data_IF_114801705245
#
_entry.id   IF_114801705245
#
_cell.length_a   1.000
_cell.length_b   1.000
_cell.length_c   1.000
_cell.angle_alpha   90.00
_cell.angle_beta   90.00
_cell.angle_gamma   90.00
#
_symmetry.space_group_name_H-M   'P 1'
#
loop_
_entity.id
_entity.type
_entity.pdbx_description
1 polymer ?
#
# COMPACT_ATOMS: atom_id res chain seq x y z
N UNK A 1 -6.08 7.03 -6.70
CA UNK A 1 -4.91 7.36 -5.77
C UNK A 1 -3.87 7.45 -6.46
N UNK A 2 -2.61 8.40 -7.07
CA UNK A 2 -0.56 7.79 -7.15
C UNK A 2 -0.13 8.37 -6.47
N UNK A 3 0.74 8.44 -7.10
CA UNK A 3 1.90 9.25 -6.21
C UNK A 3 3.20 8.08 -6.33
N UNK A 4 4.63 8.44 -5.39
CA UNK A 4 5.45 7.80 -5.22
C UNK A 4 5.62 7.41 -3.91
N UNK A 5 6.38 6.58 -3.98
CA UNK A 5 7.39 5.91 -2.43
C UNK A 5 8.40 4.97 -2.68
N UNK A 6 9.54 6.25 -1.77
CA UNK A 6 10.71 5.72 -1.69
C UNK A 6 10.43 4.57 -1.07
N UNK A 7 11.30 3.22 -1.56
CA UNK A 7 11.19 2.17 -0.80
C UNK A 7 12.55 2.81 0.67
N UNK A 8 12.06 2.17 1.82
CA UNK A 8 12.32 2.74 2.78
C UNK A 8 14.16 1.48 3.30
N UNK A 9 15.00 1.56 4.00
CA UNK A 9 15.46 0.53 4.56
C UNK A 9 14.72 -0.58 5.03
N UNK A 10 15.12 -1.90 4.69
CA UNK A 10 14.67 -3.14 4.95
C UNK A 10 14.64 -3.27 6.89
N UNK A 11 14.07 -3.80 8.18
CA UNK A 11 14.36 -4.12 9.12
C UNK A 11 15.34 -5.04 8.98
N UNK A 12 16.50 -5.12 10.04
CA UNK A 12 17.24 -6.58 10.58
C UNK A 12 16.25 -7.76 10.06
N UNK A 13 16.68 -8.51 9.65
CA UNK A 13 16.06 -10.07 9.43
C UNK A 13 15.50 -10.87 10.51
N UNK A 14 14.32 -10.40 11.24
CA UNK A 14 13.64 -10.70 12.05
C UNK A 14 12.16 -10.54 12.39
N UNK A 15 11.72 -9.29 11.85
CA UNK A 15 9.99 -9.14 11.58
C UNK A 15 9.35 -9.49 10.77
N UNK A 16 7.96 -8.97 10.46
CA UNK A 16 6.93 -8.78 9.52
C UNK A 16 7.28 -7.50 9.03
N UNK A 17 7.81 -6.34 8.63
CA UNK A 17 7.59 -5.27 7.95
C UNK A 17 6.29 -5.58 7.01
N UNK A 18 5.62 -4.80 6.65
CA UNK A 18 4.87 -3.68 5.53
C UNK A 18 4.58 -2.38 5.96
N UNK A 19 4.85 -1.71 4.62
CA UNK A 19 4.77 -0.38 4.20
C UNK A 19 4.09 -0.28 3.17
N UNK A 20 2.67 0.59 2.81
CA UNK A 20 1.97 0.60 2.41
C UNK A 20 0.86 1.60 2.03
N UNK A 21 0.94 2.51 0.63
CA UNK A 21 -0.38 3.28 0.69
C UNK A 21 -1.23 2.51 0.18
N UNK A 22 -2.54 2.93 0.42
CA UNK A 22 -4.45 2.09 0.43
C UNK A 22 -5.02 3.20 0.15
N UNK A 23 -6.34 2.67 -0.43
CA UNK A 23 -7.28 3.04 -0.41
C UNK A 23 -8.24 2.46 0.34
N UNK A 24 -8.45 2.63 1.33
CA UNK A 24 -10.00 1.78 2.07
C UNK A 24 -11.13 2.40 2.37
N UNK A 25 -12.40 1.21 2.11
CA UNK A 25 -13.21 1.10 2.37
C UNK A 25 -13.57 0.70 3.90
N UNK A 26 -14.98 0.51 4.02
CA UNK A 26 -15.56 -0.13 6.05
C UNK A 26 -15.45 -1.62 5.68
N UNK A 27 -15.15 -2.39 4.66
CA UNK A 27 -15.00 -3.22 4.35
C UNK A 27 -13.53 -3.91 4.04
N UNK A 28 -12.63 -3.17 3.81
CA UNK A 28 -11.20 -3.59 3.27
C UNK A 28 -10.51 -2.44 2.64
N UNK A 29 -9.28 -2.62 2.34
CA UNK A 29 -8.06 -1.88 1.81
C UNK A 29 -7.66 -2.30 0.44
N UNK A 30 -7.42 -1.04 -0.57
CA UNK A 30 -6.84 -1.61 -1.52
C UNK A 30 -5.52 -1.23 -1.92
N UNK A 31 -4.20 -1.23 -1.43
CA UNK A 31 -3.25 -1.48 -1.18
C UNK A 31 -1.78 -1.95 -1.99
N UNK A 32 -0.63 -0.75 -2.24
CA UNK A 32 0.11 -1.13 -3.00
C UNK A 32 1.14 -1.66 -1.75
N UNK A 33 1.74 -2.67 -0.96
CA UNK A 33 2.03 -3.38 -0.20
C UNK A 33 3.78 -3.81 -0.21
N UNK A 34 4.67 -3.12 0.46
CA UNK A 34 5.94 -3.63 0.69
C UNK A 34 5.66 -4.22 1.48
N UNK A 35 6.58 -6.13 0.98
CA UNK A 35 6.38 -6.96 1.95
C UNK A 35 8.22 -7.15 2.09
N UNK A 36 8.52 -7.05 3.62
CA UNK A 36 9.97 -7.23 3.72
C UNK A 36 10.15 -8.62 4.70
N UNK A 37 9.17 -9.52 4.49
CA UNK A 37 9.28 -10.66 5.33
C UNK A 37 10.51 -11.91 4.85
N UNK A 38 11.06 -11.60 3.78
CA UNK A 38 11.78 -12.50 2.92
C UNK A 38 13.18 -12.25 3.23
N UNK A 39 13.29 -10.82 3.64
CA UNK A 39 15.16 -9.96 3.93
C UNK A 39 15.04 -8.89 2.79
N UNK A 40 14.00 -8.99 1.70
CA UNK A 40 14.17 -8.33 0.63
C UNK A 40 12.78 -7.80 0.38
N UNK A 41 12.55 -6.58 0.07
CA UNK A 41 11.11 -6.00 -0.50
C UNK A 41 10.43 -6.36 -1.56
N UNK A 42 9.75 -7.11 -1.43
CA UNK A 42 8.19 -7.47 -2.60
C UNK A 42 7.46 -6.55 -2.67
N UNK A 43 7.28 -5.29 -3.88
CA UNK A 43 6.09 -5.04 -3.67
C UNK A 43 4.80 -5.48 -4.74
N UNK A 44 3.64 -5.87 -3.70
CA UNK A 44 2.63 -6.44 -4.62
C UNK A 44 1.44 -5.15 -4.58
N UNK A 45 0.46 -5.71 -5.50
CA UNK A 45 -0.78 -4.66 -5.40
C UNK A 45 -1.68 -5.80 -5.06
N UNK A 46 -2.91 -5.52 -4.35
CA UNK A 46 -4.02 -6.34 -3.69
C UNK A 46 -5.34 -5.77 -3.12
N UNK A 47 -6.13 -6.16 -2.60
CA UNK A 47 -7.47 -5.84 -1.83
C UNK A 47 -7.44 -6.79 -0.65
N UNK A 48 -7.25 -6.47 0.86
CA UNK A 48 -7.44 -7.48 1.57
C UNK A 48 -8.85 -6.62 2.50
N UNK A 49 -9.48 -7.82 2.51
CA UNK A 49 -11.23 -7.31 3.01
C UNK A 49 -12.00 -7.92 2.30
N UNK A 50 -13.38 -7.69 2.34
CA UNK A 50 -14.58 -8.72 1.82
C UNK A 50 -14.96 -7.89 0.31
N UNK A 51 -15.04 -8.52 -0.68
CA UNK A 51 -15.03 -10.20 -0.67
C UNK A 51 -13.10 -10.31 -0.35
N UNK A 52 -12.86 -11.78 0.31
CA UNK A 52 -11.91 -11.93 -0.16
C UNK A 52 -11.48 -12.25 -1.54
N UNK A 53 -10.43 -11.70 -2.31
CA UNK A 53 -9.81 -12.06 -3.11
C UNK A 53 -8.10 -12.50 -3.32
N UNK A 54 -7.51 -12.84 -3.70
CA UNK A 54 -6.28 -13.50 -4.34
C UNK A 54 -5.56 -12.15 -4.39
N UNK A 55 -4.38 -12.26 -3.98
CA UNK A 55 -3.45 -11.20 -4.32
C UNK A 55 -2.87 -11.16 -5.22
N UNK A 56 -2.76 -9.92 -6.28
CA UNK A 56 -2.21 -9.16 -7.68
C UNK A 56 -0.97 -9.28 -7.87
N UNK A 57 -0.39 -8.79 -8.94
CA UNK A 57 1.08 -8.57 -9.30
C UNK A 57 1.69 -8.04 -8.24
N UNK A 58 3.30 -8.14 -8.53
CA UNK A 58 4.47 -7.65 -7.85
C UNK A 58 5.52 -8.10 -8.43
N UNK A 59 6.97 -7.29 -7.79
CA UNK A 59 8.09 -7.39 -7.94
C UNK A 59 8.71 -6.92 -6.99
N UNK A 60 10.55 -7.37 -7.04
CA UNK A 60 11.23 -6.88 -6.10
C UNK A 60 12.00 -5.88 -6.08
N UNK A 61 11.97 -4.63 -5.19
CA UNK A 61 12.44 -3.71 -5.14
C UNK A 61 13.60 -3.33 -4.20
N UNK A 62 14.28 -2.32 -4.06
CA UNK A 62 15.09 -2.12 -2.86
C UNK A 62 15.30 -0.93 -2.39
N UNK A 63 16.09 -0.87 -1.22
CA UNK A 63 16.04 0.37 -0.32
C UNK A 63 16.39 2.13 -1.19
N UNK A 64 15.87 2.71 -1.55
CA UNK A 64 16.37 3.70 -2.71
C UNK A 64 15.42 3.99 -3.83
N UNK A 65 14.92 3.08 -4.47
CA UNK A 65 14.02 2.74 -5.68
C UNK A 65 12.80 3.70 -5.59
N UNK A 66 12.30 4.03 -6.28
CA UNK A 66 10.94 4.87 -6.13
C UNK A 66 10.35 4.26 -6.86
N UNK A 67 9.08 3.75 -5.96
CA UNK A 67 7.86 2.76 -6.44
C UNK A 67 6.38 3.76 -6.86
N UNK A 68 5.79 4.18 -8.03
CA UNK A 68 5.18 4.78 -8.46
C UNK A 68 3.74 3.93 -8.44
N UNK A 69 2.77 4.37 -7.81
CA UNK A 69 1.28 3.19 -7.43
C UNK A 69 0.68 4.34 -8.18
N UNK A 70 -0.94 3.55 -8.68
CA UNK A 70 -1.86 3.85 -9.19
C UNK A 70 -3.45 3.25 -8.91
N UNK A 71 -3.95 4.15 -8.51
CA UNK A 71 -5.49 3.10 -8.26
C UNK A 71 -6.02 3.81 -8.79
N UNK A 72 -6.53 3.03 -9.97
CA UNK A 72 -7.80 4.34 -10.98
C UNK A 72 -9.08 2.91 -10.62
N UNK A 73 -10.37 3.74 -10.82
CA UNK A 73 -11.70 2.54 -11.36
C UNK A 73 -12.39 2.90 -12.46
N UNK A 74 -12.76 2.06 -12.88
CA UNK A 74 -14.12 2.11 -13.89
C UNK A 74 -15.35 1.27 -13.62
N UNK A 75 -16.35 1.62 -12.90
CA UNK A 75 -17.39 0.98 -12.48
C UNK A 75 -17.41 0.81 -10.93
N UNK A 76 -17.18 -0.84 -11.00
CA UNK A 76 -16.92 -1.38 -9.98
C UNK A 76 -15.44 -2.06 -9.78
N UNK A 77 -14.52 -1.80 -11.54
CA UNK A 77 -13.63 -2.86 -11.12
C UNK A 77 -12.30 -1.36 -10.91
N UNK A 78 -11.48 -2.09 -9.93
CA UNK A 78 -10.32 -1.06 -9.52
C UNK A 78 -8.99 -1.58 -10.12
N UNK A 79 -8.09 -0.83 -10.85
CA UNK A 79 -7.19 -1.19 -11.32
C UNK A 79 -6.16 -0.89 -10.18
N UNK A 80 -4.83 -1.62 -10.13
CA UNK A 80 -3.93 -1.42 -9.75
C UNK A 80 -2.61 -1.40 -10.26
N UNK A 81 -1.72 -0.14 -10.00
CA UNK A 81 -0.61 -0.28 -11.11
C UNK A 81 0.95 0.31 -10.87
N UNK A 82 1.87 -0.71 -10.47
CA UNK A 82 2.92 -0.35 -9.98
C UNK A 82 3.90 -0.39 -10.89
N UNK A 83 5.08 0.63 -10.76
CA UNK A 83 6.05 0.34 -11.81
C UNK A 83 7.47 1.54 -10.87
N UNK A 84 8.35 0.80 -11.38
CA UNK A 84 10.12 1.19 -10.58
C UNK A 84 11.05 0.75 -11.74
N UNK A 85 11.48 1.32 -12.26
CA UNK A 85 12.80 1.39 -13.31
C UNK A 85 12.02 1.03 -14.75
N UNK A 86 12.67 -0.28 -14.43
CA UNK A 86 12.00 -1.32 -15.88
C UNK A 86 11.12 -2.18 -15.88
N UNK A 87 10.79 -2.28 -14.04
CA UNK A 87 9.93 -3.31 -13.69
C UNK A 87 8.16 -2.32 -13.84
N UNK A 88 7.43 -3.53 -13.49
CA UNK A 88 6.01 -3.08 -13.98
C UNK A 88 5.35 -4.37 -13.06
N UNK A 89 3.80 -3.68 -12.72
CA UNK A 89 2.80 -5.25 -12.58
C UNK A 89 1.76 -4.17 -12.80
N UNK A 90 0.61 -4.81 -13.02
CA UNK A 90 -1.14 -4.37 -12.84
C UNK A 90 -1.61 -5.24 -12.87
N UNK A 91 -3.00 -5.18 -12.28
CA UNK A 91 -3.84 -5.82 -11.58
C UNK A 91 -5.60 -5.80 -11.56
N UNK A 92 -6.10 -6.46 -12.09
CA UNK A 92 -7.93 -5.38 -12.30
C UNK A 92 -8.72 -6.44 -10.93
N UNK A 93 -9.15 -5.73 -9.99
CA UNK A 93 -9.56 -6.05 -9.17
C UNK A 93 -11.43 -6.17 -8.97
N UNK A 94 -12.13 -6.89 -9.14
CA UNK A 94 -13.54 -6.59 -8.62
C UNK A 94 -13.69 -6.26 -7.35
N UNK A 95 -13.82 -5.46 -6.68
CA UNK A 95 -14.23 -5.25 -5.10
C UNK A 95 -15.65 -4.73 -5.17
N UNK A 96 -16.64 -5.43 -5.65
CA UNK A 96 -18.27 -5.22 -5.39
C UNK A 96 -18.22 -5.02 -3.97
N UNK A 97 -19.17 -3.77 -3.65
CA UNK A 97 -19.82 -3.32 -2.54
C UNK A 97 -18.77 -3.05 -1.67
N UNK A 98 -17.59 -2.18 -2.33
CA UNK A 98 -17.30 -1.29 -1.62
C UNK A 98 -17.01 0.07 -2.58
N UNK A 99 -17.04 1.00 -1.59
CA UNK A 99 -16.76 1.96 -1.71
C UNK A 99 -15.33 3.15 -1.18
N UNK A 100 -14.36 3.24 -1.75
CA UNK A 100 -13.21 3.65 -1.02
C UNK A 100 -13.17 5.28 -0.74
N UNK A 101 -13.28 5.51 0.55
CA UNK A 101 -14.04 6.71 1.19
C UNK A 101 -12.51 7.23 2.21
N UNK A 102 -11.35 6.72 2.06
CA UNK A 102 -10.26 7.07 2.68
C UNK A 102 -8.89 7.16 2.45
N UNK A 103 -7.70 7.52 2.13
CA UNK A 103 -6.28 7.75 1.89
C UNK A 103 -5.74 6.85 2.89
N UNK A 104 -4.84 6.25 2.94
CA UNK A 104 -3.98 5.36 4.58
C UNK A 104 -2.83 5.37 3.14
N UNK A 105 -1.71 5.90 4.48
CA UNK A 105 -0.48 5.80 4.41
C UNK A 105 -0.02 4.89 5.43
N UNK A 106 0.60 3.55 5.93
CA UNK A 106 0.70 2.55 6.96
C UNK A 106 2.20 1.84 7.21
N UNK A 107 2.30 2.09 7.81
CA UNK A 107 3.40 1.27 8.48
C UNK A 107 3.24 -0.14 9.48
N UNK A 108 3.60 -0.99 8.78
CA UNK A 108 3.21 -1.80 10.18
C UNK A 108 4.45 -3.00 10.50
N UNK A 109 4.49 -3.57 11.77
CA UNK A 109 5.53 -4.13 11.75
C UNK A 109 4.97 -5.52 13.00
N UNK A 110 5.52 -6.35 12.99
CA UNK A 110 5.01 -7.14 13.76
C UNK A 110 6.26 -8.50 14.59
N UNK A 111 6.24 -8.51 15.84
CA UNK A 111 7.49 -9.00 16.17
C UNK A 111 8.48 -8.96 17.17
N UNK A 112 9.20 -7.10 16.33
CA UNK A 112 10.31 -6.61 16.77
C UNK A 112 10.00 -5.44 16.64
N UNK A 113 10.70 -4.73 17.54
CA UNK A 113 11.23 -3.40 17.39
C UNK A 113 12.24 -2.65 16.35
N UNK A 114 11.71 -1.82 15.26
CA UNK A 114 12.61 -1.48 14.04
C UNK A 114 12.28 0.51 14.09
N UNK A 115 12.90 0.52 13.79
CA UNK A 115 12.99 2.15 12.89
C UNK A 115 13.27 2.41 11.59
N UNK A 116 12.35 2.07 11.12
CA UNK A 116 12.17 2.41 9.11
C UNK A 116 13.07 3.58 8.55
N UNK A 117 13.14 4.88 9.47
CA UNK A 117 14.05 5.98 9.49
C UNK A 117 12.50 6.70 8.79
N UNK A 118 12.62 7.89 7.83
CA UNK A 118 11.44 8.23 7.33
C UNK A 118 11.24 7.47 6.30
N UNK A 119 9.70 7.28 6.25
CA UNK A 119 8.62 6.81 5.23
C UNK A 119 8.12 8.06 4.08
N UNK A 120 8.72 8.12 3.12
CA UNK A 120 8.61 9.22 1.99
C UNK A 120 7.37 9.13 1.05
N UNK A 121 6.27 9.37 1.15
CA UNK A 121 5.52 9.43 -0.07
C UNK A 121 5.82 11.19 -0.54
N UNK A 122 5.73 11.03 -1.89
CA UNK A 122 5.70 12.15 -2.45
C UNK A 122 4.21 12.26 -3.90
N UNK A 123 4.27 13.24 -4.12
CA UNK A 123 3.40 13.35 -5.53
C UNK A 123 1.82 12.89 -5.53
N UNK A 124 1.44 12.72 -4.12
CA UNK A 124 0.22 12.53 -3.92
C UNK A 124 -0.63 13.06 -4.46
N UNK A 125 -1.26 12.41 -5.79
CA UNK A 125 -2.73 13.21 -6.02
C UNK A 125 -4.23 11.96 -6.22
N UNK A 126 -5.07 12.77 -5.34
CA UNK A 126 -6.30 12.30 -4.97
C UNK A 126 -7.27 12.82 -6.10
N UNK A 127 -7.87 11.48 -6.79
CA UNK A 127 -8.29 12.23 -8.34
C UNK A 127 -10.04 12.27 -7.86
N UNK A 128 -10.47 12.50 -6.79
CA UNK A 128 -12.09 11.95 -6.21
C UNK A 128 -12.63 13.12 -6.38
N UNK A 129 -13.75 13.47 -6.85
CA UNK A 129 -14.50 14.80 -6.69
C UNK A 129 -15.30 15.21 -5.37
N UNK A 130 -14.48 14.47 -4.28
CA UNK A 130 -15.00 14.54 -2.54
C UNK A 130 -13.39 14.68 -1.70
N UNK A 131 -13.70 15.39 -0.63
CA UNK A 131 -12.56 15.24 0.13
C UNK A 131 -12.02 13.78 0.68
N UNK A 132 -11.21 13.47 0.05
CA UNK A 132 -10.39 12.22 0.94
C UNK A 132 -9.96 12.74 2.50
N UNK A 133 -10.45 11.66 3.11
CA UNK A 133 -9.50 11.80 4.49
C UNK A 133 -8.08 10.80 4.34
N UNK A 134 -6.70 11.72 4.65
CA UNK A 134 -5.75 11.23 5.08
C UNK A 134 -5.12 10.58 5.91
N UNK A 135 -4.81 9.43 6.25
CA UNK A 135 -4.39 8.91 7.96
C UNK A 135 -3.03 7.84 7.86
N UNK A 136 -2.68 8.45 8.88
CA UNK A 136 -0.83 7.98 8.63
C UNK A 136 -0.78 6.64 9.92
N UNK A 137 -0.63 5.77 9.46
CA UNK A 137 -0.93 4.45 10.60
C UNK A 137 0.33 4.05 11.25
N UNK A 138 0.83 3.92 12.23
CA UNK A 138 1.56 3.35 12.64
C UNK A 138 1.54 2.00 13.93
N UNK A 139 1.89 1.37 13.85
CA UNK A 139 1.41 0.43 15.03
C UNK A 139 1.88 -1.16 14.83
N UNK A 140 2.33 -1.83 16.24
CA UNK A 140 2.36 -2.99 16.02
C UNK A 140 0.53 -3.67 16.24
N UNK A 141 0.37 -4.18 15.30
CA UNK A 141 -1.05 -4.87 15.38
C UNK A 141 -1.91 -4.44 15.27
N UNK A 142 -2.21 -2.98 15.81
CA UNK A 142 -3.45 -2.42 15.73
C UNK A 142 -3.43 -1.05 14.88
N UNK A 143 -4.54 -0.70 13.94
CA UNK A 143 -4.76 0.06 13.17
C UNK A 143 -5.57 1.18 14.08
N UNK A 144 -4.49 2.07 14.10
CA UNK A 144 -5.13 3.11 15.39
C UNK A 144 -5.48 4.74 14.72
N UNK A 145 -6.85 5.48 14.90
CA UNK A 145 -7.22 5.94 14.26
C UNK A 145 -7.03 7.57 14.72
N UNK A 146 -6.48 8.13 13.93
CA UNK A 146 -6.28 9.61 14.13
C UNK A 146 -7.76 10.83 14.20
N UNK A 147 -8.00 10.88 15.13
CA UNK A 147 -9.91 11.39 15.58
C UNK A 147 -9.40 12.88 14.96
#
# INVERSE_FOLDING_TARGET
MSGDMLVPDLPTPRGTPYVWPGLQSDNGVLQAMLDGRSGTWWIGDGFYGTPSLSWGNGFNVYPGDTVHFEFSVSGTEWTCTLSSGSNSASTVLNVTGNTMNRAIFAVELYDVAFDFGPIIYSNIKNHSATTARVRVVVGHGRILEAM
#
